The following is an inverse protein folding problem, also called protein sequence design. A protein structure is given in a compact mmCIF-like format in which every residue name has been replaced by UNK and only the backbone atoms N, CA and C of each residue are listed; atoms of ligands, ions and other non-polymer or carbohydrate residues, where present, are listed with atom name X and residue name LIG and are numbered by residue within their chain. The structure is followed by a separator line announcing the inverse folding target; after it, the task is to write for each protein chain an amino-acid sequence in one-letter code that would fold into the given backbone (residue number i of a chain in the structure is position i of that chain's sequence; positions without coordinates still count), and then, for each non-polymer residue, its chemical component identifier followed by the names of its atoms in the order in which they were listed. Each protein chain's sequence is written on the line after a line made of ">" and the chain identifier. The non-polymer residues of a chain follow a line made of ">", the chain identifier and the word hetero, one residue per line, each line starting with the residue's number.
data_IF_428126856519
#
_entry.id   IF_428126856519
#
_cell.length_a   1.000
_cell.length_b   1.000
_cell.length_c   1.000
_cell.angle_alpha   90.00
_cell.angle_beta   90.00
_cell.angle_gamma   90.00
#
_symmetry.space_group_name_H-M   'P 1'
#
loop_
_entity.id
_entity.type
_entity.pdbx_description
1 polymer ?
#
# COMPACT_ATOMS: atom_id res chain seq x y z
N UNK A 1 -8.74 -7.87 -4.79
CA UNK A 1 -7.36 -7.85 -5.62
C UNK A 1 -7.46 -5.76 -5.71
N UNK A 2 -6.10 -5.81 -5.00
CA UNK A 2 -5.96 -4.26 -5.21
C UNK A 2 -5.23 -3.73 -6.52
N UNK A 3 -5.57 -3.53 -7.67
CA UNK A 3 -5.30 -3.94 -9.15
C UNK A 3 -4.27 -2.87 -9.31
N UNK A 4 -4.17 -1.66 -8.51
CA UNK A 4 -2.93 -0.20 -8.31
C UNK A 4 -1.56 -1.08 -7.95
N UNK A 5 -1.77 -1.52 -7.10
CA UNK A 5 -0.58 -2.39 -6.42
C UNK A 5 0.66 -2.93 -7.90
N UNK A 6 -0.39 -3.36 -8.93
CA UNK A 6 1.16 -3.88 -9.63
C UNK A 6 1.66 -2.83 -9.78
N UNK A 7 1.44 -1.31 -10.49
CA UNK A 7 2.85 -0.18 -11.10
C UNK A 7 3.79 -0.01 -10.12
N UNK A 8 3.39 -0.44 -8.86
CA UNK A 8 4.64 0.00 -7.77
C UNK A 8 5.50 -1.12 -7.72
N UNK A 9 6.06 -2.07 -8.55
CA UNK A 9 6.72 -2.38 -8.33
C UNK A 9 6.98 -3.67 -7.74
N UNK A 10 5.64 -4.64 -7.46
CA UNK A 10 5.48 -5.43 -6.64
C UNK A 10 5.72 -6.98 -7.11
N UNK A 11 6.27 -7.00 -8.45
CA UNK A 11 6.94 -7.90 -9.24
C UNK A 11 8.49 -7.88 -9.05
N UNK A 12 9.36 -6.66 -8.18
CA UNK A 12 10.62 -6.88 -8.45
C UNK A 12 10.80 -6.99 -6.72
N UNK A 13 10.37 -7.33 -6.22
CA UNK A 13 10.32 -7.37 -4.86
C UNK A 13 11.69 -8.12 -4.45
N UNK A 14 12.93 -8.13 -3.19
CA UNK A 14 13.53 -9.02 -3.09
C UNK A 14 12.82 -10.41 -2.47
N UNK A 15 14.06 -11.61 -2.86
CA UNK A 15 13.66 -12.97 -1.92
C UNK A 15 13.31 -12.99 -0.50
N UNK A 16 14.03 -12.57 0.03
CA UNK A 16 13.93 -12.47 0.92
C UNK A 16 12.49 -12.02 1.58
N UNK A 17 12.09 -13.04 2.96
CA UNK A 17 11.00 -12.14 3.26
C UNK A 17 10.89 -11.18 4.08
N UNK A 18 12.17 -10.83 4.77
CA UNK A 18 12.35 -9.68 5.55
C UNK A 18 12.15 -8.32 4.74
N UNK A 19 12.99 -8.66 3.49
CA UNK A 19 13.21 -7.43 2.93
C UNK A 19 11.71 -7.25 2.06
N UNK A 20 11.17 -8.02 1.51
CA UNK A 20 10.17 -8.08 0.99
C UNK A 20 9.37 -7.62 1.50
N UNK A 21 8.82 -7.89 2.80
CA UNK A 21 7.60 -7.27 3.75
C UNK A 21 8.00 -5.79 3.88
N UNK A 22 9.67 -5.48 4.42
CA UNK A 22 9.82 -4.03 4.42
C UNK A 22 9.23 -3.54 3.05
N UNK A 23 9.67 -3.45 1.95
CA UNK A 23 9.51 -3.37 0.80
C UNK A 23 7.84 -3.30 0.26
N UNK A 24 6.65 -3.98 0.59
CA UNK A 24 5.95 -4.17 0.43
C UNK A 24 4.85 -2.83 1.54
N UNK A 25 5.99 -2.89 2.73
CA UNK A 25 5.13 -1.88 3.77
C UNK A 25 5.39 -0.38 3.36
N UNK A 26 6.46 -0.20 2.42
CA UNK A 26 7.06 1.35 1.53
C UNK A 26 6.15 1.68 0.79
N UNK A 27 5.45 0.79 -0.03
CA UNK A 27 4.85 0.97 -1.49
C UNK A 27 3.23 1.32 -0.69
N UNK A 28 3.16 0.17 0.20
CA UNK A 28 2.13 0.62 0.93
C UNK A 28 1.73 2.10 1.57
N UNK A 29 2.53 2.16 1.94
CA UNK A 29 2.57 3.87 3.11
C UNK A 29 2.66 4.51 1.69
N UNK A 30 3.40 4.47 0.86
CA UNK A 30 3.04 5.74 -0.13
C UNK A 30 1.87 5.93 -0.92
N UNK A 31 1.27 4.85 -1.36
CA UNK A 31 -0.07 5.02 -1.70
C UNK A 31 -0.86 5.59 -1.34
N UNK A 32 -1.08 4.59 0.17
CA UNK A 32 -1.69 5.87 1.56
C UNK A 32 -1.76 7.61 1.53
N UNK A 33 -0.21 7.83 1.63
CA UNK A 33 0.00 9.26 1.65
C UNK A 33 -0.57 9.96 0.11
N UNK A 34 -0.42 9.29 -1.39
CA UNK A 34 -1.60 9.83 -2.45
C UNK A 34 -2.74 9.62 -2.07
N UNK A 35 -2.81 8.60 -1.42
CA UNK A 35 -4.58 8.57 -1.68
C UNK A 35 -5.09 9.49 -1.06
N UNK A 36 -4.24 9.77 0.44
CA UNK A 36 -5.01 10.50 1.57
C UNK A 36 -4.70 12.16 0.64
N UNK A 37 -3.35 12.21 0.10
CA UNK A 37 -3.58 14.00 -0.44
C UNK A 37 -4.54 14.23 -1.35
N UNK A 38 -5.24 12.89 -2.42
CA UNK A 38 -6.27 13.34 -3.40
C UNK A 38 -7.39 13.75 -2.63
N UNK A 39 -7.62 12.62 -1.22
CA UNK A 39 -9.06 12.95 -0.15
C UNK A 39 -8.98 14.84 0.02
N UNK A 40 -7.75 14.87 0.40
CA UNK A 40 -8.06 16.37 1.02
C UNK A 40 -8.04 17.66 -0.13
N UNK A 41 -7.45 17.10 -1.16
CA UNK A 41 -7.56 18.28 -2.24
C UNK A 41 -9.09 17.80 -2.97
N UNK A 42 -10.21 17.20 -2.47
CA UNK A 42 -11.36 17.00 -3.23
C UNK A 42 -11.55 16.29 -4.54
N UNK A 43 -10.28 15.93 -4.82
CA UNK A 43 -9.66 15.30 -6.16
C UNK A 43 -10.92 13.87 -6.51
N UNK A 44 -11.40 14.16 -8.12
CA UNK A 44 -12.52 13.43 -8.32
C UNK A 44 -12.22 12.11 -8.48
N UNK A 45 -10.76 11.54 -8.58
CA UNK A 45 -10.51 9.95 -8.08
C UNK A 45 -9.78 9.82 -7.16
N UNK A 46 -10.22 10.47 -6.01
CA UNK A 46 -10.22 9.84 -4.28
C UNK A 46 -11.57 8.94 -4.37
N UNK A 47 -11.31 7.89 -3.64
CA UNK A 47 -11.65 6.35 -3.39
C UNK A 47 -11.44 6.01 -1.75
N UNK A 48 -12.74 6.40 -1.14
CA UNK A 48 -12.89 5.73 0.41
C UNK A 48 -12.31 4.75 0.44
N UNK A 49 -13.23 3.50 -0.51
CA UNK A 49 -12.88 2.02 -0.44
C UNK A 49 -11.14 1.70 -1.13
N UNK A 50 -10.61 2.27 -1.76
CA UNK A 50 -9.34 2.30 -2.05
C UNK A 50 -8.69 2.45 -0.82
N UNK A 51 -9.04 3.69 0.03
CA UNK A 51 -8.23 4.35 0.83
C UNK A 51 -7.98 3.28 1.97
N UNK A 52 -9.04 2.58 2.37
CA UNK A 52 -9.60 1.63 3.37
C UNK A 52 -8.97 0.78 3.37
N UNK A 53 -8.87 -0.25 1.60
CA UNK A 53 -8.46 -1.30 1.32
C UNK A 53 -6.76 -1.51 1.47
N UNK A 54 -6.21 -0.03 0.93
CA UNK A 54 -4.98 -0.02 1.28
C UNK A 54 -4.48 -0.01 2.99
N UNK A 55 -5.19 0.88 3.67
CA UNK A 55 -5.24 0.74 4.91
C UNK A 55 -5.11 -1.16 5.42
N UNK A 56 -6.10 -1.27 5.15
CA UNK A 56 -6.43 -2.86 5.81
C UNK A 56 -4.88 -3.97 5.21
N UNK A 57 -4.67 -3.43 4.34
CA UNK A 57 -3.30 -4.37 3.64
C UNK A 57 -2.12 -4.08 4.26
N UNK A 58 -1.81 -2.54 4.42
CA UNK A 58 -0.85 -2.12 5.48
C UNK A 58 -0.65 -2.41 6.68
N UNK A 59 -1.86 -2.69 7.46
CA UNK A 59 -2.26 -3.41 8.72
C UNK A 59 -2.02 -4.60 8.89
N UNK A 60 -1.96 -5.76 7.91
CA UNK A 60 -2.06 -7.16 7.78
C UNK A 60 -0.54 -7.30 7.29
N UNK A 61 -0.06 -6.41 6.33
CA UNK A 61 1.35 -6.98 6.28
C UNK A 61 2.55 -6.52 7.70
N UNK A 62 1.97 -5.74 8.51
CA UNK A 62 2.87 -5.14 9.46
C UNK A 62 2.69 -6.23 10.47
N UNK A 63 1.72 -6.84 10.55
CA UNK A 63 1.35 -7.15 11.61
C UNK A 63 1.95 -9.11 10.91
N UNK A 64 2.12 -9.69 9.84
CA UNK A 64 3.08 -10.14 9.59
C UNK A 64 4.52 -10.13 9.60
N UNK A 65 5.23 -8.87 9.29
CA UNK A 65 6.46 -8.14 9.75
C UNK A 65 7.26 -8.52 11.11
N UNK A 66 5.81 -8.46 12.45
CA UNK A 66 6.29 -8.20 13.56
C UNK A 66 6.23 -9.67 14.03
N UNK A 67 5.45 -11.11 13.39
CA UNK A 67 5.80 -12.37 13.87
C UNK A 67 6.81 -13.06 14.11
#
# INVERSE_FOLDING_TARGET
>A
MLPRLIPLGLGRLPAAEPDRSRAILRLLDQALRAERALGRAGHWTYDLNRHIGLMQAFKAERARSRA
#
